data_IF_511097321022
#
_entry.id   IF_511097321022
#
_cell.length_a   1.000
_cell.length_b   1.000
_cell.length_c   1.000
_cell.angle_alpha   90.00
_cell.angle_beta   90.00
_cell.angle_gamma   90.00
#
_symmetry.space_group_name_H-M   'P 1'
#
loop_
_entity.id
_entity.type
_entity.pdbx_description
1 polymer ?
#
# COMPACT_ATOMS: atom_id res chain seq x y z
N UNK A 1 23.54 -1.75 27.72
CA UNK A 1 24.15 -1.00 26.51
C UNK A 1 22.81 -1.25 25.49
N UNK A 2 22.31 -0.59 24.77
CA UNK A 2 20.93 -0.93 23.61
C UNK A 2 21.09 -0.92 22.62
N UNK A 3 20.97 -1.88 21.66
CA UNK A 3 20.65 -2.49 20.56
C UNK A 3 20.75 -1.29 19.63
N UNK A 4 21.78 -1.23 18.88
CA UNK A 4 22.03 0.05 17.90
C UNK A 4 22.05 -0.82 15.95
N UNK A 5 21.00 -0.42 15.38
CA UNK A 5 21.43 -0.77 13.91
C UNK A 5 22.00 -0.29 13.35
N UNK A 6 23.03 -0.94 12.18
CA UNK A 6 23.90 -0.21 11.70
C UNK A 6 23.19 0.11 10.15
N UNK A 7 22.15 0.06 9.92
CA UNK A 7 21.74 0.40 8.33
C UNK A 7 19.70 1.24 8.80
N UNK A 8 20.21 1.76 10.27
CA UNK A 8 18.79 2.51 10.32
C UNK A 8 18.06 3.24 9.44
N UNK A 9 19.32 3.91 8.91
CA UNK A 9 18.88 4.87 8.18
C UNK A 9 18.52 4.52 6.73
N UNK A 10 18.77 3.57 6.27
CA UNK A 10 18.27 2.88 4.88
C UNK A 10 17.18 1.78 5.26
N UNK A 11 16.46 1.77 6.42
CA UNK A 11 15.16 0.67 6.57
C UNK A 11 14.11 2.06 6.56
N UNK A 12 14.60 3.56 7.20
CA UNK A 12 13.33 3.86 7.49
C UNK A 12 13.20 5.56 5.94
N UNK A 13 14.60 5.21 5.04
CA UNK A 13 14.18 5.68 3.75
C UNK A 13 13.44 4.57 2.75
N UNK A 14 13.76 3.47 2.68
CA UNK A 14 12.90 2.47 2.49
C UNK A 14 11.79 2.09 2.72
N UNK A 15 11.37 2.48 4.11
CA UNK A 15 10.22 2.82 4.33
C UNK A 15 9.43 4.08 4.07
N UNK A 16 10.01 5.10 3.57
CA UNK A 16 9.54 6.35 3.57
C UNK A 16 9.39 6.34 1.98
N UNK A 17 9.99 5.65 1.14
CA UNK A 17 10.00 5.52 -0.54
C UNK A 17 8.40 4.53 -0.84
N UNK A 18 8.44 3.80 -0.21
CA UNK A 18 7.33 2.98 0.06
C UNK A 18 5.88 3.68 0.59
N UNK A 19 6.11 4.40 1.32
CA UNK A 19 4.99 5.31 1.36
C UNK A 19 4.40 6.35 0.64
N UNK A 20 5.22 6.83 0.03
CA UNK A 20 5.08 7.82 -1.30
C UNK A 20 4.84 6.75 -2.12
N UNK A 21 5.29 5.88 -2.83
CA UNK A 21 4.02 5.22 -3.47
C UNK A 21 3.11 4.58 -3.14
N UNK A 22 2.41 4.59 -1.53
CA UNK A 22 1.44 4.21 -1.62
C UNK A 22 0.69 5.35 -1.53
N UNK A 23 0.80 6.49 -1.39
CA UNK A 23 -0.05 8.05 -1.75
C UNK A 23 0.06 7.63 -3.00
N UNK A 24 0.89 7.77 -4.15
CA UNK A 24 0.70 7.74 -5.57
C UNK A 24 -0.38 6.96 -5.94
N UNK A 25 -0.78 5.65 -5.38
CA UNK A 25 -1.22 4.48 -5.71
C UNK A 25 -2.76 4.93 -5.29
N UNK A 26 -2.97 5.47 -4.42
CA UNK A 26 -4.06 6.00 -3.56
C UNK A 26 -4.53 7.52 -4.44
N UNK A 27 -3.59 8.33 -4.73
CA UNK A 27 -4.25 9.25 -5.67
C UNK A 27 -5.02 8.89 -7.41
N UNK A 28 -3.95 7.63 -7.86
CA UNK A 28 -4.55 6.77 -8.91
C UNK A 28 -6.36 6.30 -8.46
N UNK A 29 -6.19 5.25 -7.66
CA UNK A 29 -7.61 5.03 -7.18
C UNK A 29 -8.82 5.61 -7.51
N UNK A 30 -8.28 6.92 -6.92
CA UNK A 30 -8.92 8.10 -6.26
C UNK A 30 -9.64 8.78 -7.92
N UNK A 31 -8.33 8.71 -8.92
CA UNK A 31 -8.94 9.44 -10.43
C UNK A 31 -9.59 8.44 -10.89
N UNK A 32 -9.42 6.74 -10.69
CA UNK A 32 -10.17 6.05 -11.40
C UNK A 32 -11.79 6.03 -11.10
N UNK A 33 -11.83 5.80 -9.79
CA UNK A 33 -13.12 6.10 -9.05
C UNK A 33 -13.68 7.10 -9.57
N UNK A 34 -13.47 8.27 -9.50
CA UNK A 34 -14.17 9.44 -10.37
C UNK A 34 -14.68 9.83 -11.75
N UNK A 35 -13.70 8.76 -12.87
CA UNK A 35 -14.03 8.21 -13.90
C UNK A 35 -14.82 7.42 -14.11
N UNK A 36 -14.88 6.32 -13.29
CA UNK A 36 -15.96 5.51 -12.88
C UNK A 36 -17.65 5.86 -12.83
N UNK A 37 -16.98 6.97 -11.85
CA UNK A 37 -19.04 7.47 -11.50
C UNK A 37 -19.17 8.65 -13.01
N UNK A 38 -17.97 9.05 -13.65
CA UNK A 38 -18.78 9.82 -14.84
C UNK A 38 -19.00 8.86 -15.66
N UNK A 39 -18.70 7.60 -16.17
CA UNK A 39 -19.16 6.42 -17.01
C UNK A 39 -20.35 6.26 -16.55
N UNK A 40 -20.84 5.96 -14.77
CA UNK A 40 -22.13 5.92 -14.42
C UNK A 40 -23.29 6.51 -14.69
N UNK A 41 -22.86 7.70 -14.35
CA UNK A 41 -23.47 9.16 -14.99
C UNK A 41 -24.16 8.95 -16.15
N UNK A 42 -22.98 8.65 -17.12
CA UNK A 42 -23.73 8.81 -18.82
C UNK A 42 -24.45 7.55 -19.07
N UNK A 43 -23.95 6.70 -18.55
CA UNK A 43 -24.96 5.29 -18.64
C UNK A 43 -26.32 5.66 -18.27
N UNK A 44 -26.82 6.20 -16.74
CA UNK A 44 -27.73 6.75 -16.46
C UNK A 44 -29.04 7.99 -17.20
N UNK A 45 -27.90 8.89 -17.72
CA UNK A 45 -28.44 10.23 -18.10
C UNK A 45 -28.96 9.34 -19.92
N UNK A 46 -27.84 8.47 -20.43
CA UNK A 46 -28.25 7.88 -21.87
C UNK A 46 -29.93 7.06 -21.62
N UNK A 47 -29.93 6.17 -20.40
CA UNK A 47 -31.20 5.37 -20.12
C UNK A 47 -32.32 5.84 -19.78
N UNK A 48 -32.34 7.16 -19.18
CA UNK A 48 -33.23 8.04 -18.78
C UNK A 48 -33.63 9.00 -20.32
N UNK A 49 -32.51 9.35 -20.72
CA UNK A 49 -32.72 9.70 -22.56
C UNK A 49 -33.66 8.68 -23.29
N UNK A 50 -33.20 7.36 -23.32
CA UNK A 50 -33.81 6.53 -23.78
C UNK A 50 -35.74 6.35 -23.72
N UNK A 51 -35.85 6.62 -21.91
CA UNK A 51 -37.02 6.48 -21.71
C UNK A 51 -37.63 7.24 -22.14
N UNK A 52 -37.35 9.14 -21.98
CA UNK A 52 -38.23 9.85 -22.10
C UNK A 52 -38.43 10.21 -23.90
N UNK A 53 -37.84 9.50 -24.57
CA UNK A 53 -37.49 9.43 -26.10
C UNK A 53 -38.63 8.61 -26.50
N UNK A 54 -39.07 7.27 -25.81
CA UNK A 54 -40.29 6.28 -25.73
C UNK A 54 -41.48 7.43 -25.05
N UNK A 55 -41.71 7.44 -24.12
CA UNK A 55 -42.88 8.21 -23.70
C UNK A 55 -43.11 9.98 -24.70
N UNK A 56 -42.67 10.79 -25.43
CA UNK A 56 -42.48 11.90 -26.28
C UNK A 56 -43.10 10.69 -27.76
N UNK A 57 -42.57 9.25 -27.74
CA UNK A 57 -42.69 9.30 -29.38
C UNK A 57 -44.77 9.01 -28.97
N UNK A 58 -44.55 8.34 -28.24
CA UNK A 58 -46.05 7.56 -27.79
C UNK A 58 -47.11 8.94 -27.63
N UNK A 59 -46.22 10.18 -27.00
CA UNK A 59 -46.88 11.14 -27.22
C UNK A 59 -47.43 11.97 -28.29
N UNK A 60 -46.68 11.41 -29.25
CA UNK A 60 -46.91 11.76 -30.65
C UNK A 60 -45.97 12.96 -30.72
N UNK A 61 -44.86 13.87 -29.82
CA UNK A 61 -44.13 15.20 -30.05
C UNK A 61 -42.91 15.13 -30.69
N UNK A 62 -43.17 14.54 -32.05
CA UNK A 62 -42.43 14.59 -33.17
C UNK A 62 -40.70 15.76 -33.45
N UNK A 63 -41.06 16.90 -32.95
CA UNK A 63 -40.58 17.71 -32.50
C UNK A 63 -39.27 17.36 -31.83
N UNK A 64 -39.63 17.17 -30.77
CA UNK A 64 -38.69 16.52 -29.59
C UNK A 64 -37.96 15.50 -29.99
N UNK A 65 -38.27 14.55 -30.60
CA UNK A 65 -37.33 13.33 -31.12
C UNK A 65 -36.49 13.30 -31.54
N UNK A 66 -36.26 14.13 -32.39
CA UNK A 66 -35.25 14.60 -33.76
C UNK A 66 -33.97 15.19 -32.34
N UNK A 67 -34.41 15.90 -31.19
CA UNK A 67 -33.55 16.58 -30.73
C UNK A 67 -32.76 14.86 -29.84
N UNK A 68 -33.45 13.55 -29.59
CA UNK A 68 -32.77 12.80 -28.65
C UNK A 68 -31.66 12.21 -29.69
N UNK A 69 -31.51 12.27 -30.89
CA UNK A 69 -30.16 11.45 -31.70
C UNK A 69 -28.88 12.16 -31.21
N UNK A 70 -28.89 13.13 -31.36
CA UNK A 70 -27.50 14.44 -31.20
C UNK A 70 -27.01 14.32 -29.56
N UNK A 71 -28.28 14.11 -28.46
CA UNK A 71 -28.04 13.68 -27.16
C UNK A 71 -27.27 12.78 -26.88
N UNK A 72 -28.56 11.84 -27.23
CA UNK A 72 -27.37 10.21 -27.16
C UNK A 72 -26.24 10.46 -27.64
N UNK A 73 -26.21 10.41 -28.57
CA UNK A 73 -25.18 10.37 -29.65
C UNK A 73 -23.66 11.25 -28.61
N UNK A 74 -24.00 12.06 -28.02
CA UNK A 74 -23.18 13.11 -27.42
C UNK A 74 -22.74 12.03 -26.32
N UNK A 75 -23.69 11.76 -25.50
CA UNK A 75 -23.31 10.95 -24.24
C UNK A 75 -22.54 9.83 -24.55
N UNK A 76 -22.82 8.55 -25.63
CA UNK A 76 -22.03 7.93 -26.15
C UNK A 76 -20.66 7.91 -25.99
N UNK A 77 -20.37 8.88 -26.97
CA UNK A 77 -19.15 9.54 -27.23
C UNK A 77 -18.16 10.06 -25.78
N UNK A 78 -19.29 10.73 -24.68
CA UNK A 78 -18.39 10.78 -23.62
C UNK A 78 -18.08 9.71 -22.72
N UNK A 79 -19.17 9.10 -23.20
CA UNK A 79 -18.89 7.41 -22.39
C UNK A 79 -17.51 6.40 -22.52
N UNK A 80 -17.49 6.72 -24.47
CA UNK A 80 -16.17 5.96 -24.78
C UNK A 80 -14.86 6.45 -24.26
N UNK A 81 -15.14 8.15 -24.42
CA UNK A 81 -13.79 8.54 -24.23
C UNK A 81 -13.25 8.30 -22.45
N UNK A 82 -14.54 8.28 -21.76
CA UNK A 82 -14.21 7.89 -20.27
C UNK A 82 -13.66 6.56 -19.96
N UNK A 83 -14.13 5.79 -20.92
CA UNK A 83 -13.55 3.87 -20.89
C UNK A 83 -11.95 4.55 -21.27
N UNK A 84 -11.70 4.62 -22.65
CA UNK A 84 -10.16 5.00 -23.22
C UNK A 84 -9.42 5.39 -22.06
N UNK A 85 -10.15 7.22 -21.35
CA UNK A 85 -9.09 6.91 -20.39
C UNK A 85 -9.03 6.37 -18.76
N UNK A 86 -9.84 5.71 -18.60
CA UNK A 86 -10.10 4.52 -17.66
C UNK A 86 -8.98 3.61 -17.92
N UNK A 87 -8.94 2.63 -18.92
CA UNK A 87 -8.05 2.13 -19.37
C UNK A 87 -6.52 2.13 -19.09
N UNK A 88 -5.93 4.04 -20.07
CA UNK A 88 -5.19 4.37 -19.83
C UNK A 88 -4.74 4.69 -17.89
N UNK A 89 -5.33 4.73 -17.12
CA UNK A 89 -5.27 5.25 -16.20
C UNK A 89 -5.06 3.57 -15.33
N UNK A 90 -5.36 2.98 -15.70
CA UNK A 90 -5.37 1.03 -14.69
C UNK A 90 -4.17 0.88 -15.78
N UNK A 91 -3.63 1.04 -16.80
CA UNK A 91 -1.86 0.80 -17.15
C UNK A 91 -1.40 1.65 -15.60
N UNK A 92 -1.62 2.78 -16.05
CA UNK A 92 -0.42 3.45 -14.94
C UNK A 92 -0.14 3.08 -13.40
N UNK A 93 -1.69 2.56 -13.10
CA UNK A 93 -1.96 2.26 -11.69
C UNK A 93 -1.25 0.84 -11.66
N UNK A 94 -0.91 0.08 -13.14
CA UNK A 94 -0.26 -1.55 -12.79
C UNK A 94 1.01 -1.59 -12.59
N UNK A 95 1.60 0.08 -13.31
CA UNK A 95 2.97 0.25 -12.71
C UNK A 95 3.48 0.70 -11.40
N UNK A 96 2.24 1.44 -11.15
CA UNK A 96 2.58 1.40 -9.77
C UNK A 96 2.63 0.53 -8.93
N UNK A 97 1.65 -0.48 -9.24
CA UNK A 97 1.77 -1.53 -8.19
C UNK A 97 3.07 -2.60 -8.08
N UNK A 98 4.00 -2.50 -9.44
CA UNK A 98 5.21 -3.31 -9.76
C UNK A 98 5.92 -2.19 -8.65
N UNK A 99 6.07 -0.77 -9.33
CA UNK A 99 6.74 -0.25 -8.29
C UNK A 99 7.00 -0.22 -6.83
N UNK A 100 5.65 -0.84 -6.07
CA UNK A 100 4.84 -0.96 -4.84
C UNK A 100 5.99 -1.80 -4.33
N UNK A 101 5.56 -2.95 -5.52
CA UNK A 101 6.10 -4.20 -4.53
C UNK A 101 7.89 -4.58 -5.37
N UNK A 102 8.47 -3.38 -5.45
CA UNK A 102 10.12 -3.69 -5.37
C UNK A 102 10.47 -3.06 -4.43
N UNK A 103 9.78 -1.81 -3.88
CA UNK A 103 9.83 -0.79 -2.83
C UNK A 103 9.50 -1.99 -1.66
N UNK A 104 8.78 -2.37 -1.46
CA UNK A 104 8.28 -3.51 -0.20
C UNK A 104 8.96 -4.36 -0.18
N UNK A 105 9.94 -5.42 -1.34
CA UNK A 105 10.85 -6.17 -1.69
C UNK A 105 12.34 -5.73 -0.55
N UNK A 106 12.58 -4.44 -0.84
CA UNK A 106 13.72 -3.49 -0.23
C UNK A 106 13.36 -3.64 0.81
N UNK A 107 12.83 -2.84 1.28
CA UNK A 107 12.02 -2.30 2.73
C UNK A 107 12.18 -3.94 3.35
N UNK A 108 11.64 -4.89 3.33
CA UNK A 108 11.64 -6.76 3.71
C UNK A 108 12.80 -7.22 4.19
N UNK A 109 14.42 -6.59 2.88
CA UNK A 109 15.60 -7.22 2.84
C UNK A 109 16.21 -6.07 4.36
N UNK A 110 15.99 -5.05 4.53
CA UNK A 110 16.59 -4.11 5.58
C UNK A 110 15.65 -4.81 7.04
N UNK A 111 14.48 -5.21 6.85
CA UNK A 111 13.61 -5.67 8.44
C UNK A 111 14.77 -7.09 8.65
N UNK A 112 14.63 -7.69 7.15
CA UNK A 112 15.44 -9.17 8.02
C UNK A 112 16.80 -8.89 8.25
N UNK A 113 17.17 -7.50 7.57
CA UNK A 113 19.27 -7.82 8.13
C UNK A 113 18.93 -7.10 9.79
N UNK A 114 17.98 -6.56 10.31
CA UNK A 114 17.76 -5.71 11.71
C UNK A 114 17.27 -7.07 12.43
N UNK A 115 16.57 -7.74 12.01
CA UNK A 115 16.13 -8.85 12.94
C UNK A 115 17.54 -9.83 13.40
N UNK A 116 18.27 -10.05 11.57
CA UNK A 116 19.49 -10.88 12.32
C UNK A 116 20.58 -10.20 13.27
N UNK A 117 20.69 -9.23 13.08
CA UNK A 117 21.57 -8.43 13.79
C UNK A 117 21.01 -7.98 15.58
N UNK A 118 19.92 -8.15 15.15
CA UNK A 118 18.95 -8.07 16.54
C UNK A 118 19.26 -9.14 17.62
N UNK A 119 18.85 -10.31 16.60
CA UNK A 119 18.71 -11.85 17.21
C UNK A 119 20.59 -12.13 17.80
N UNK A 120 21.44 -11.64 16.80
CA UNK A 120 23.06 -11.68 17.35
C UNK A 120 23.53 -10.73 18.49
N UNK A 121 22.59 -9.97 18.73
CA UNK A 121 23.50 -8.85 19.97
C UNK A 121 22.53 -9.47 21.09
N UNK A 122 21.25 -10.11 20.70
CA UNK A 122 20.89 -10.81 22.03
C UNK A 122 21.30 -12.05 22.55
N UNK A 123 21.58 -12.75 21.89
CA UNK A 123 22.40 -13.75 22.23
C UNK A 123 24.15 -13.49 22.56
N UNK A 124 24.42 -12.58 22.16
CA UNK A 124 25.98 -12.15 23.02
C UNK A 124 25.36 -11.41 24.16
N UNK A 125 24.88 -10.42 24.63
CA UNK A 125 23.97 -10.37 25.59
C UNK A 125 24.19 -11.30 26.71
N UNK A 126 23.19 -12.56 26.15
CA UNK A 126 22.78 -13.64 27.18
C UNK A 126 24.16 -14.25 27.56
N UNK A 127 25.12 -14.20 26.18
CA UNK A 127 26.85 -15.40 26.92
C UNK A 127 27.26 -14.66 27.63
N UNK A 128 27.09 -12.98 27.81
CA UNK A 128 27.81 -12.06 28.30
C UNK A 128 27.53 -12.38 30.03
N UNK A 129 26.16 -12.08 30.17
CA UNK A 129 25.53 -12.31 31.37
C UNK A 129 25.17 -13.91 31.73
N UNK A 130 25.18 -14.87 31.56
CA UNK A 130 25.93 -15.92 31.55
C UNK A 130 27.47 -16.22 32.31
N UNK A 131 28.39 -15.73 31.41
CA UNK A 131 29.67 -15.48 31.78
C UNK A 131 29.46 -14.58 33.28
N UNK A 132 28.92 -13.51 33.56
CA UNK A 132 29.25 -12.85 34.36
C UNK A 132 28.45 -13.58 36.05
N UNK A 133 27.61 -14.39 35.88
CA UNK A 133 27.10 -15.30 36.83
C UNK A 133 28.13 -16.53 36.88
N UNK A 134 28.78 -17.20 36.24
CA UNK A 134 29.68 -18.13 36.40
C UNK A 134 30.62 -17.31 36.97
N UNK A 135 31.29 -16.40 37.13
CA UNK A 135 32.41 -15.73 37.47
C UNK A 135 32.03 -15.53 39.03
N UNK A 136 30.61 -15.07 39.59
CA UNK A 136 30.30 -15.18 40.79
C UNK A 136 30.35 -16.21 41.69
N UNK A 137 29.50 -17.70 40.91
CA UNK A 137 29.86 -18.88 41.17
C UNK A 137 31.13 -19.31 41.80
N UNK A 138 32.44 -19.26 40.77
CA UNK A 138 33.70 -19.23 40.56
C UNK A 138 34.64 -18.92 41.76
N UNK A 139 33.50 -17.33 42.32
CA UNK A 139 34.90 -16.54 43.08
C UNK A 139 34.99 -17.69 44.49
N UNK A 140 36.07 -18.37 45.23
CA UNK A 140 36.19 -18.91 45.85
C UNK A 140 35.41 -18.32 47.27
N UNK A 141 34.43 -18.59 47.71
CA UNK A 141 34.32 -18.20 48.74
C UNK A 141 35.22 -18.56 49.89
N UNK A 142 36.02 -17.62 50.05
CA UNK A 142 36.99 -17.74 51.50
C UNK A 142 36.62 -17.80 52.92
N UNK A 143 35.39 -18.38 52.39
CA UNK A 143 34.99 -18.97 53.83
C UNK A 143 35.28 -20.83 53.79
N UNK A 144 35.36 -21.20 53.05
CA UNK A 144 35.92 -22.85 52.86
C UNK A 144 37.69 -22.89 53.15
N UNK A 145 38.22 -22.13 53.92
CA UNK A 145 39.98 -22.28 54.22
C UNK A 145 39.71 -22.10 55.53
N UNK A 146 38.53 -21.96 56.10
CA UNK A 146 38.90 -22.34 57.96
C UNK A 146 38.44 -23.27 58.61
N UNK A 147 37.96 -23.96 58.48
CA UNK A 147 37.17 -25.40 58.80
C UNK A 147 37.73 -26.30 58.47
N UNK A 148 39.33 -27.06 58.20
CA UNK A 148 39.54 -28.27 57.71
C UNK A 148 40.92 -28.21 58.96
N UNK A 149 40.55 -28.25 60.29
CA UNK A 149 41.88 -28.70 61.35
C UNK A 149 40.37 -28.95 62.50
N UNK A 150 40.21 -30.29 62.71
CA UNK A 150 39.82 -30.79 63.70
C UNK A 150 39.95 -32.22 63.60
#
# INVERSE_FOLDING_TARGET
MAFSFRFNQMLNLASHEEAEVKRRLAIKDGQIADIEAKIARNVEEYSGGLEEKAHDLLAGRMERIRLYYPFLLRLQKAREYHLEEKERLVAQREKIIAELAEKRRVRKTYEKIRERDENAYRKEQLRLDQKRLDSFTNRPTTHDRENGNA
#
